data_IF_566112612989
#
_entry.id   IF_566112612989
#
_cell.length_a   1.000
_cell.length_b   1.000
_cell.length_c   1.000
_cell.angle_alpha   90.00
_cell.angle_beta   90.00
_cell.angle_gamma   90.00
#
_symmetry.space_group_name_H-M   'P 1'
#
loop_
_entity.id
_entity.type
_entity.pdbx_description
1 polymer ?
#
# COMPACT_ATOMS: atom_id res chain seq x y z
N UNK A 1 23.41 8.74 48.21
CA UNK A 1 24.54 7.78 47.61
C UNK A 1 24.13 8.13 46.02
N UNK A 2 25.38 8.60 45.40
CA UNK A 2 26.77 8.57 45.14
C UNK A 2 26.57 9.91 44.55
N UNK A 3 28.25 10.34 45.25
CA UNK A 3 28.61 11.63 44.83
C UNK A 3 30.03 11.43 43.52
N UNK A 4 30.47 12.43 42.95
CA UNK A 4 31.82 12.61 42.65
C UNK A 4 32.50 11.52 41.79
N UNK A 5 32.09 11.74 40.08
CA UNK A 5 33.22 10.83 39.71
C UNK A 5 32.91 11.64 37.92
N UNK A 6 32.11 12.43 37.49
CA UNK A 6 32.45 13.18 36.08
C UNK A 6 32.74 14.57 36.08
N UNK A 7 33.03 15.19 37.05
CA UNK A 7 33.89 16.28 37.48
C UNK A 7 34.87 16.45 36.91
N UNK A 8 35.57 14.95 36.57
CA UNK A 8 37.32 15.22 36.15
C UNK A 8 37.41 14.88 34.44
N UNK A 9 36.92 15.19 33.55
CA UNK A 9 36.91 14.55 32.00
C UNK A 9 36.59 15.97 31.11
N UNK A 10 35.90 17.47 31.66
CA UNK A 10 35.80 18.02 32.14
C UNK A 10 36.77 19.19 31.89
N UNK A 11 37.92 18.29 32.24
CA UNK A 11 39.34 19.62 33.41
C UNK A 11 40.11 19.04 32.42
N UNK A 12 40.71 18.61 30.95
CA UNK A 12 41.76 17.88 30.37
C UNK A 12 41.72 18.45 29.18
N UNK A 13 40.91 18.48 28.19
CA UNK A 13 40.87 19.08 26.81
C UNK A 13 40.93 20.83 26.78
N UNK A 14 40.51 21.51 27.39
CA UNK A 14 40.56 22.93 27.76
C UNK A 14 41.89 23.25 27.83
N UNK A 15 43.02 22.81 27.73
CA UNK A 15 44.47 22.84 28.24
C UNK A 15 45.40 22.72 26.99
N UNK A 16 44.99 22.76 25.96
CA UNK A 16 46.01 22.73 25.06
C UNK A 16 45.54 23.79 23.40
N UNK A 17 45.18 24.80 24.46
CA UNK A 17 45.09 26.46 23.54
C UNK A 17 46.55 26.70 23.19
N UNK A 18 47.18 27.38 22.72
CA UNK A 18 48.48 28.19 22.71
C UNK A 18 49.93 27.97 21.76
N UNK A 19 50.47 28.63 21.21
CA UNK A 19 51.36 28.26 20.09
C UNK A 19 50.95 27.73 18.71
N UNK A 20 50.86 28.65 17.36
CA UNK A 20 51.71 29.43 17.08
C UNK A 20 50.98 30.06 16.13
N UNK A 21 51.20 31.76 16.20
CA UNK A 21 50.91 32.92 14.88
C UNK A 21 52.65 32.79 13.69
N UNK A 22 52.21 32.42 12.33
CA UNK A 22 52.96 33.14 11.90
C UNK A 22 52.32 32.85 10.24
N UNK A 23 52.45 34.31 9.50
CA UNK A 23 52.53 34.26 8.13
C UNK A 23 51.61 33.87 7.35
N UNK A 24 50.78 34.91 6.55
CA UNK A 24 51.30 35.47 4.80
C UNK A 24 51.32 34.95 4.11
N UNK A 25 50.15 34.77 2.89
CA UNK A 25 50.34 35.92 1.26
C UNK A 25 48.82 35.90 1.20
N UNK A 26 48.79 37.30 0.37
CA UNK A 26 47.78 37.93 -0.56
C UNK A 26 48.01 37.39 -2.04
N UNK A 27 47.16 36.69 -2.43
CA UNK A 27 46.51 37.19 -4.27
C UNK A 27 45.25 36.65 -4.55
N UNK A 28 45.30 37.92 -5.02
CA UNK A 28 43.91 38.41 -5.92
C UNK A 28 43.79 38.28 -7.41
N UNK A 29 42.30 37.06 -7.47
CA UNK A 29 41.60 37.40 -8.66
C UNK A 29 42.23 37.47 -10.12
N UNK A 30 41.66 36.99 -10.93
CA UNK A 30 41.12 36.98 -12.27
C UNK A 30 39.74 36.22 -12.12
N UNK A 31 38.56 36.87 -12.36
CA UNK A 31 37.71 37.08 -13.89
C UNK A 31 37.36 35.56 -13.94
N UNK A 32 36.12 35.52 -14.05
CA UNK A 32 34.50 35.92 -15.23
C UNK A 32 33.50 35.42 -14.30
N UNK A 33 32.54 36.44 -13.92
CA UNK A 33 31.23 36.26 -14.75
C UNK A 33 30.30 35.19 -15.09
N UNK A 34 30.91 33.94 -15.12
CA UNK A 34 29.71 32.84 -15.53
C UNK A 34 29.93 31.51 -14.59
N UNK A 35 30.28 31.68 -13.32
CA UNK A 35 29.58 30.69 -12.56
C UNK A 35 28.90 30.74 -11.57
N UNK A 36 28.60 32.20 -11.08
CA UNK A 36 27.30 32.72 -10.54
C UNK A 36 25.94 32.09 -10.64
N UNK A 37 25.95 32.32 -11.81
CA UNK A 37 24.09 32.32 -12.83
C UNK A 37 24.13 30.62 -12.85
N UNK A 38 24.84 29.43 -13.08
CA UNK A 38 24.82 28.01 -12.99
C UNK A 38 24.51 27.70 -11.70
N UNK A 39 24.64 28.50 -10.38
CA UNK A 39 24.77 27.88 -9.20
C UNK A 39 23.04 28.44 -8.91
N UNK A 40 22.40 29.36 -9.20
CA UNK A 40 20.80 29.94 -9.00
C UNK A 40 20.31 28.58 -9.50
N UNK A 41 20.42 28.36 -11.18
CA UNK A 41 19.07 28.20 -11.97
C UNK A 41 19.19 26.44 -11.25
N UNK A 42 20.35 25.91 -10.23
CA UNK A 42 20.88 24.68 -10.06
C UNK A 42 19.82 24.38 -8.64
N UNK A 43 19.18 25.97 -7.78
CA UNK A 43 18.50 25.56 -6.75
C UNK A 43 17.31 25.86 -7.07
N UNK A 44 16.60 26.42 -8.36
CA UNK A 44 15.66 25.82 -8.59
C UNK A 44 14.97 24.92 -9.17
N UNK A 45 15.86 24.00 -9.43
CA UNK A 45 15.23 22.71 -9.98
C UNK A 45 15.44 21.87 -8.79
N UNK A 46 15.68 21.90 -8.10
CA UNK A 46 15.83 21.22 -6.57
C UNK A 46 14.51 21.10 -5.94
N UNK A 47 14.08 22.28 -6.21
CA UNK A 47 12.66 22.53 -5.60
C UNK A 47 11.11 21.73 -5.90
N UNK A 48 11.04 21.08 -7.35
CA UNK A 48 10.17 20.48 -7.79
C UNK A 48 10.07 18.72 -7.85
N UNK A 49 10.98 18.35 -6.62
CA UNK A 49 10.47 16.79 -6.87
C UNK A 49 8.62 16.93 -5.95
N UNK A 50 8.04 16.12 -6.56
CA UNK A 50 7.12 15.65 -6.69
C UNK A 50 6.67 15.05 -5.26
N UNK A 51 6.16 15.67 -4.41
CA UNK A 51 5.28 15.34 -3.35
C UNK A 51 4.04 13.97 -3.72
N UNK A 52 4.02 13.25 -4.22
CA UNK A 52 3.16 12.20 -4.42
C UNK A 52 4.05 11.11 -3.94
N UNK A 53 5.07 10.96 -3.46
CA UNK A 53 5.55 9.93 -3.16
C UNK A 53 5.31 9.38 -1.62
N UNK A 54 4.96 10.52 -0.86
CA UNK A 54 5.00 10.42 0.66
C UNK A 54 3.59 10.52 1.05
N UNK A 55 2.87 10.67 0.35
CA UNK A 55 1.24 10.59 0.29
C UNK A 55 1.07 8.95 0.51
N UNK A 56 1.08 8.47 -0.27
CA UNK A 56 1.01 6.90 -0.95
C UNK A 56 1.25 5.98 0.65
N UNK A 57 2.79 6.30 0.94
CA UNK A 57 2.87 4.92 1.80
C UNK A 57 2.90 5.55 3.38
N UNK A 58 2.23 6.67 3.69
CA UNK A 58 1.68 6.69 4.85
C UNK A 58 0.48 6.36 5.21
N UNK A 59 -0.54 6.09 3.99
CA UNK A 59 -1.27 5.59 4.28
C UNK A 59 -2.10 4.15 3.94
N UNK A 60 -0.96 3.21 3.88
CA UNK A 60 -1.14 2.00 3.85
C UNK A 60 -1.01 1.07 4.81
N UNK A 61 -0.48 1.71 6.34
CA UNK A 61 -0.26 0.94 7.30
C UNK A 61 -1.81 0.58 7.94
N UNK A 62 -2.41 1.55 8.16
CA UNK A 62 -3.91 1.57 8.41
C UNK A 62 -4.89 0.18 7.65
N UNK A 63 -4.74 0.52 6.76
CA UNK A 63 -5.19 -0.26 5.41
C UNK A 63 -4.50 -1.94 5.41
N UNK A 64 -3.59 -2.07 5.61
CA UNK A 64 -2.85 -3.67 5.67
C UNK A 64 -3.31 -4.57 6.61
N UNK A 65 -3.96 -3.83 7.70
CA UNK A 65 -4.53 -4.42 9.02
C UNK A 65 -5.90 -4.66 8.57
N UNK A 66 -7.22 -3.67 7.92
CA UNK A 66 -8.43 -4.59 7.67
C UNK A 66 -7.97 -5.08 6.42
N UNK A 67 -7.39 -5.25 5.66
CA UNK A 67 -6.94 -6.49 4.02
C UNK A 67 -7.26 -7.73 5.09
N UNK A 68 -5.62 -7.49 6.12
CA UNK A 68 -5.39 -8.96 6.86
C UNK A 68 -6.65 -9.59 7.69
N UNK A 69 -7.57 -9.09 8.36
CA UNK A 69 -8.83 -9.50 8.60
C UNK A 69 -9.84 -9.09 8.05
N UNK A 70 -9.95 -8.97 7.24
CA UNK A 70 -10.91 -9.25 6.04
C UNK A 70 -10.48 -10.70 4.74
N UNK A 71 -9.23 -10.73 5.10
CA UNK A 71 -8.64 -12.16 4.40
C UNK A 71 -9.31 -13.50 4.94
N UNK A 72 -9.18 -13.66 6.13
CA UNK A 72 -9.49 -14.78 6.96
C UNK A 72 -11.21 -14.81 7.16
N UNK A 73 -11.88 -13.70 6.60
CA UNK A 73 -13.70 -14.35 6.56
C UNK A 73 -13.84 -14.25 4.67
N UNK A 74 -12.56 -13.95 4.01
CA UNK A 74 -12.78 -14.46 2.59
C UNK A 74 -12.65 -15.77 2.26
N UNK A 75 -11.44 -16.10 2.99
CA UNK A 75 -11.07 -17.62 2.91
C UNK A 75 -12.15 -18.47 3.15
N UNK A 76 -13.17 -18.30 4.65
CA UNK A 76 -13.82 -18.97 5.21
C UNK A 76 -15.32 -18.72 4.59
N UNK A 77 -15.38 -18.05 3.75
CA UNK A 77 -16.76 -17.62 2.83
C UNK A 77 -16.25 -19.07 1.73
N UNK A 78 -14.85 -18.70 0.95
CA UNK A 78 -14.58 -19.69 0.02
C UNK A 78 -14.83 -21.61 0.05
N UNK A 79 -14.57 -21.45 1.23
CA UNK A 79 -14.57 -22.90 1.78
C UNK A 79 -15.93 -22.93 2.59
N UNK A 80 -16.93 -22.31 2.92
CA UNK A 80 -18.07 -22.48 3.15
C UNK A 80 -19.40 -22.63 1.56
N UNK A 81 -18.49 -21.84 1.07
CA UNK A 81 -19.64 -21.96 -0.69
C UNK A 81 -19.16 -22.91 -1.21
N UNK A 82 -17.66 -23.47 -1.08
CA UNK A 82 -17.66 -24.86 -2.21
C UNK A 82 -18.39 -25.98 -1.58
N UNK A 83 -18.15 -25.93 -0.09
CA UNK A 83 -18.54 -27.05 0.69
C UNK A 83 -20.03 -26.59 0.32
N UNK A 84 -20.48 -26.07 0.61
CA UNK A 84 -22.59 -25.65 0.43
C UNK A 84 -22.53 -26.22 -1.19
N UNK A 85 -21.92 -26.16 -1.82
CA UNK A 85 -21.99 -26.53 -3.70
C UNK A 85 -22.00 -27.49 -3.90
N UNK A 86 -20.82 -28.56 -3.48
CA UNK A 86 -20.78 -30.10 -3.36
C UNK A 86 -21.88 -30.55 -2.23
N UNK A 87 -21.89 -30.28 -1.35
CA UNK A 87 -23.56 -30.41 -0.76
C UNK A 87 -24.81 -30.84 -1.34
N UNK A 88 -25.23 -29.59 -1.36
CA UNK A 88 -25.94 -29.14 -2.17
C UNK A 88 -26.78 -30.22 -3.13
N UNK A 89 -25.28 -29.93 -4.24
CA UNK A 89 -26.27 -31.20 -5.42
C UNK A 89 -26.51 -32.44 -5.27
N UNK A 90 -26.36 -33.19 -4.32
CA UNK A 90 -26.69 -34.63 -4.09
C UNK A 90 -27.36 -34.64 -3.10
N UNK A 91 -27.85 -34.00 -2.12
CA UNK A 91 -28.67 -33.78 -0.65
C UNK A 91 -30.41 -32.72 -1.17
N UNK A 92 -29.64 -32.17 -2.13
CA UNK A 92 -31.12 -31.48 -2.54
C UNK A 92 -31.76 -31.16 -3.57
N UNK A 93 -30.92 -32.12 -4.82
CA UNK A 93 -31.54 -32.11 -6.36
C UNK A 93 -30.38 -34.14 -6.64
N UNK A 94 -30.82 -34.70 -6.31
CA UNK A 94 -30.66 -36.27 -6.05
C UNK A 94 -30.84 -36.40 -7.65
N UNK A 95 -29.93 -37.15 -8.75
CA UNK A 95 -29.75 -37.42 -10.07
C UNK A 95 -30.73 -38.47 -10.44
N UNK A 96 -31.58 -39.36 -9.91
CA UNK A 96 -32.96 -39.94 -9.59
C UNK A 96 -33.88 -38.85 -10.35
N UNK A 97 -35.33 -39.61 -11.53
CA UNK A 97 -36.26 -39.25 -11.51
C UNK A 97 -37.02 -39.28 -10.68
N UNK A 98 -36.93 -39.80 -9.75
CA UNK A 98 -37.60 -40.06 -8.39
C UNK A 98 -37.47 -38.42 -7.65
N UNK A 99 -36.18 -38.08 -7.41
CA UNK A 99 -35.50 -37.19 -7.32
C UNK A 99 -36.05 -36.11 -7.58
N UNK A 100 -36.27 -35.90 -9.00
CA UNK A 100 -36.68 -34.81 -9.80
C UNK A 100 -38.54 -34.17 -8.74
N UNK A 101 -38.84 -35.32 -8.90
CA UNK A 101 -40.47 -35.08 -8.00
C UNK A 101 -40.37 -35.23 -6.28
N UNK A 102 -39.43 -35.04 -5.75
CA UNK A 102 -39.28 -35.27 -4.11
C UNK A 102 -38.23 -33.62 -4.03
N UNK A 103 -37.21 -33.22 -4.88
CA UNK A 103 -37.12 -31.80 -4.94
C UNK A 103 -37.78 -30.81 -4.44
N UNK A 104 -38.80 -30.35 -4.81
CA UNK A 104 -39.78 -29.43 -4.47
C UNK A 104 -40.01 -29.76 -2.79
N UNK A 105 -39.66 -30.64 -2.39
CA UNK A 105 -40.34 -31.09 -0.97
C UNK A 105 -38.98 -30.89 -0.14
N UNK A 106 -38.17 -31.11 -1.02
CA UNK A 106 -36.68 -31.44 -0.23
C UNK A 106 -36.23 -29.79 -0.14
N UNK A 107 -36.56 -29.06 -0.66
CA UNK A 107 -36.25 -27.67 -1.22
C UNK A 107 -36.80 -26.65 0.01
N UNK A 108 -38.00 -27.03 0.48
CA UNK A 108 -38.27 -26.68 1.71
C UNK A 108 -37.46 -26.69 3.26
N UNK A 109 -36.84 -27.54 2.89
CA UNK A 109 -36.18 -28.07 4.07
C UNK A 109 -35.14 -27.40 4.71
N UNK A 110 -35.15 -27.06 6.01
CA UNK A 110 -34.22 -26.27 6.56
C UNK A 110 -32.38 -26.29 5.90
N UNK A 111 -32.33 -27.61 5.87
CA UNK A 111 -30.69 -27.90 5.48
C UNK A 111 -30.53 -27.34 4.21
N UNK A 112 -31.78 -27.66 3.08
CA UNK A 112 -31.59 -27.15 1.75
C UNK A 112 -31.84 -25.43 1.59
N UNK A 113 -32.36 -24.96 2.66
CA UNK A 113 -32.84 -23.73 2.51
C UNK A 113 -31.37 -22.96 3.06
N UNK A 114 -30.63 -23.41 4.09
CA UNK A 114 -29.33 -22.61 4.63
C UNK A 114 -28.02 -22.99 3.66
N UNK A 115 -27.77 -24.46 3.25
CA UNK A 115 -27.28 -24.28 2.06
C UNK A 115 -27.55 -23.42 0.64
N UNK A 116 -28.24 -23.13 0.23
CA UNK A 116 -28.73 -22.71 -0.82
C UNK A 116 -28.77 -20.50 -0.59
N UNK A 117 -28.67 -20.40 0.80
CA UNK A 117 -28.45 -19.40 1.43
C UNK A 117 -26.76 -18.97 1.42
N UNK A 118 -26.35 -19.74 1.81
CA UNK A 118 -24.36 -20.17 1.43
C UNK A 118 -24.28 -19.82 0.43
N UNK A 119 -24.91 -20.60 -0.53
CA UNK A 119 -24.42 -20.41 -2.08
C UNK A 119 -24.85 -19.18 -2.37
N UNK A 120 -25.84 -18.32 -2.55
CA UNK A 120 -25.94 -17.24 -3.05
C UNK A 120 -25.54 -15.91 -2.50
N UNK A 121 -25.54 -15.68 -0.90
CA UNK A 121 -24.75 -14.98 -0.18
C UNK A 121 -23.53 -15.08 -0.16
N UNK A 122 -22.97 -16.09 -0.27
CA UNK A 122 -21.53 -16.04 -0.38
C UNK A 122 -20.94 -15.68 -1.24
N UNK A 123 -21.85 -16.10 -3.23
CA UNK A 123 -21.48 -15.59 -4.11
C UNK A 123 -21.29 -13.90 -4.36
N UNK A 124 -22.05 -13.54 -3.89
CA UNK A 124 -22.14 -11.94 -3.45
C UNK A 124 -21.16 -11.05 -2.32
N UNK A 125 -20.92 -11.94 -1.61
CA UNK A 125 -19.85 -11.41 -0.98
C UNK A 125 -18.51 -11.03 -1.10
N UNK A 126 -18.47 -12.66 -2.20
CA UNK A 126 -17.68 -12.52 -2.75
C UNK A 126 -16.80 -11.39 -4.49
N UNK A 127 -18.16 -11.45 -4.56
CA UNK A 127 -18.26 -10.74 -5.45
C UNK A 127 -17.90 -8.97 -5.56
N UNK A 128 -18.26 -9.04 -4.15
CA UNK A 128 -18.49 -7.15 -3.72
C UNK A 128 -17.08 -7.51 -3.63
N UNK A 129 -16.14 -8.31 -2.91
CA UNK A 129 -15.08 -8.20 -2.49
C UNK A 129 -13.93 -8.03 -3.65
N UNK A 130 -14.31 -8.69 -4.46
CA UNK A 130 -13.58 -8.71 -5.98
C UNK A 130 -13.53 -7.40 -6.73
N UNK A 131 -14.70 -7.22 -6.50
CA UNK A 131 -15.06 -5.60 -7.73
C UNK A 131 -14.24 -4.30 -6.40
N UNK A 132 -14.05 -4.83 -5.08
CA UNK A 132 -13.23 -3.62 -3.86
C UNK A 132 -11.81 -3.48 -4.75
N UNK A 133 -11.18 -5.02 -4.93
CA UNK A 133 -9.90 -5.33 -5.43
C UNK A 133 -9.95 -4.25 -6.50
N UNK A 134 -10.95 -4.99 -8.08
CA UNK A 134 -10.48 -4.17 -9.01
C UNK A 134 -10.83 -2.88 -9.13
N UNK A 135 -11.63 -2.11 -8.50
CA UNK A 135 -11.35 -0.73 -8.23
C UNK A 135 -10.37 0.15 -7.38
N UNK A 136 -9.39 -0.49 -6.23
CA UNK A 136 -8.39 -0.41 -6.21
C UNK A 136 -7.39 -0.34 -6.68
N UNK A 137 -7.36 -1.51 -7.99
CA UNK A 137 -6.33 -1.56 -9.06
C UNK A 137 -6.71 -0.29 -10.27
N UNK A 138 -7.55 -0.23 -10.74
CA UNK A 138 -7.59 1.08 -11.59
C UNK A 138 -7.70 2.03 -11.15
N UNK A 139 -7.74 2.66 -10.20
CA UNK A 139 -7.32 3.64 -9.55
C UNK A 139 -6.03 3.88 -9.44
N UNK A 140 -5.07 2.81 -9.47
CA UNK A 140 -3.75 3.04 -9.49
C UNK A 140 -3.06 2.48 -11.37
N UNK A 141 -4.01 2.11 -12.00
CA UNK A 141 -3.92 2.22 -13.62
C UNK A 141 -3.91 3.30 -14.39
N UNK A 142 -4.88 3.89 -13.79
CA UNK A 142 -5.62 5.06 -14.25
C UNK A 142 -4.37 6.72 -14.58
N UNK A 143 -3.89 6.78 -13.83
CA UNK A 143 -2.99 7.87 -14.24
C UNK A 143 -1.58 7.35 -15.05
N UNK A 144 -0.88 5.76 -14.88
CA UNK A 144 -0.42 5.41 -16.21
C UNK A 144 -0.89 5.66 -17.43
N UNK A 145 -2.38 5.12 -17.57
CA UNK A 145 -2.99 5.31 -18.91
C UNK A 145 -3.01 7.00 -19.10
N UNK A 146 -3.45 7.90 -18.47
CA UNK A 146 -3.30 9.24 -18.89
C UNK A 146 -2.01 9.80 -19.25
N UNK A 147 -1.12 9.68 -18.88
CA UNK A 147 0.33 10.68 -19.16
C UNK A 147 0.49 9.50 -20.75
N UNK A 148 0.34 8.86 -20.86
CA UNK A 148 0.04 8.20 -21.87
C UNK A 148 -0.26 8.28 -23.72
N UNK A 149 -1.68 9.13 -23.02
CA UNK A 149 -2.41 9.44 -24.25
C UNK A 149 -1.96 11.21 -24.61
N UNK A 150 -1.53 11.90 -23.08
CA UNK A 150 -1.02 12.83 -23.48
C UNK A 150 0.17 13.41 -24.56
N UNK A 151 0.88 12.46 -24.12
CA UNK A 151 2.27 12.55 -24.42
C UNK A 151 2.32 12.25 -26.71
N UNK A 152 1.14 11.54 -26.59
CA UNK A 152 0.79 10.78 -27.68
C UNK A 152 0.35 12.26 -29.09
N UNK A 153 0.29 12.99 -28.01
CA UNK A 153 -1.04 14.45 -28.94
C UNK A 153 -0.38 15.64 -28.96
N UNK A 154 0.96 15.81 -28.59
CA UNK A 154 2.17 16.98 -28.42
C UNK A 154 2.93 16.54 -29.67
N UNK A 155 2.83 15.11 -29.92
CA UNK A 155 3.59 14.84 -30.86
C UNK A 155 3.17 15.12 -32.44
N UNK A 156 1.62 15.50 -32.64
CA UNK A 156 1.06 15.66 -34.33
C UNK A 156 0.93 17.34 -34.15
#
# INVERSE_FOLDING_TARGET
>A
MNKRRKVSLSKKIEESETEIETEEETETIPTSSEEEEVIEQNMENITEQPKTSSFIIRTTSSTMYFIYDATKIYILWVVMHYGASQIYAPVCSPYSLWGFIVTPILAVTPQCKALRWIINTGGNTMETMWFILGAWFCTKIIPYASSSFTNKNHKR
#
